data_IF_022756639988
#
_entry.id   IF_022756639988
#
_cell.length_a   1.000
_cell.length_b   1.000
_cell.length_c   1.000
_cell.angle_alpha   90.00
_cell.angle_beta   90.00
_cell.angle_gamma   90.00
#
_symmetry.space_group_name_H-M   'P 1'
#
loop_
_entity.id
_entity.type
_entity.pdbx_description
1 polymer ?
#
# COMPACT_ATOMS: atom_id res chain seq x y z
N UNK A 1 -10.94 13.91 4.31
CA UNK A 1 -11.89 12.88 5.14
C UNK A 1 -10.77 12.14 5.56
N UNK A 2 -10.93 11.84 7.18
CA UNK A 2 -10.63 9.96 7.36
C UNK A 2 -11.51 9.32 7.38
N UNK A 3 -11.69 7.82 6.92
CA UNK A 3 -12.14 6.93 7.24
C UNK A 3 -11.62 5.53 7.10
N UNK A 4 -12.12 4.78 9.06
CA UNK A 4 -11.64 3.74 8.90
C UNK A 4 -12.47 2.29 9.19
N UNK A 5 -11.96 1.17 8.72
CA UNK A 5 -12.61 0.03 8.49
C UNK A 5 -12.23 -1.02 8.70
N UNK A 6 -12.36 -1.85 9.30
CA UNK A 6 -11.58 -3.49 9.36
C UNK A 6 -9.95 -3.32 9.29
N UNK A 7 -9.56 -2.63 10.17
CA UNK A 7 -8.45 -1.78 10.48
C UNK A 7 -7.64 -1.24 8.65
N UNK A 8 -8.09 -0.90 8.18
CA UNK A 8 -7.59 -0.26 6.73
C UNK A 8 -8.04 1.49 7.02
N UNK A 9 -6.94 1.90 6.70
CA UNK A 9 -7.23 3.72 7.46
C UNK A 9 -7.09 4.20 5.80
N UNK A 10 -8.11 5.13 5.81
CA UNK A 10 -8.14 6.20 4.06
C UNK A 10 -8.62 7.49 4.58
N UNK A 11 -7.10 8.12 4.03
CA UNK A 11 -6.92 9.40 3.95
C UNK A 11 -7.29 10.21 2.79
N UNK A 12 -8.52 11.30 2.48
CA UNK A 12 -8.78 11.95 1.36
C UNK A 12 -8.43 13.09 1.75
N UNK A 13 -7.85 13.84 0.42
CA UNK A 13 -7.25 15.62 0.90
C UNK A 13 -8.07 15.95 -0.92
N UNK A 14 -8.34 17.05 -0.92
CA UNK A 14 -8.76 17.92 -1.84
C UNK A 14 -7.79 19.00 -1.55
N UNK A 15 -7.43 18.79 -3.13
CA UNK A 15 -6.12 20.07 -3.63
C UNK A 15 -4.76 20.04 -2.33
N UNK A 16 -4.23 19.33 -1.65
CA UNK A 16 -3.15 19.22 -0.91
C UNK A 16 -2.34 19.60 -1.24
N UNK A 17 -1.54 21.01 -1.14
CA UNK A 17 -0.52 21.31 -1.48
C UNK A 17 0.34 21.35 -1.20
N UNK A 18 2.08 20.43 -1.95
CA UNK A 18 2.91 20.29 -1.10
C UNK A 18 4.34 20.94 -2.32
N UNK A 19 5.07 21.34 -0.75
CA UNK A 19 6.19 22.13 -1.32
C UNK A 19 7.78 21.91 -0.83
N UNK A 20 8.69 22.66 -0.54
CA UNK A 20 9.62 22.55 0.01
C UNK A 20 9.45 22.99 1.43
N UNK A 21 8.94 23.76 2.38
CA UNK A 21 8.14 24.28 3.57
C UNK A 21 6.88 23.74 3.98
N UNK A 22 5.97 23.46 3.25
CA UNK A 22 4.21 22.66 3.25
C UNK A 22 4.83 20.86 3.22
N UNK A 23 4.52 20.55 4.37
CA UNK A 23 4.36 19.11 4.29
C UNK A 23 3.27 18.61 4.54
N UNK A 24 2.90 17.14 4.21
CA UNK A 24 1.73 16.98 4.47
C UNK A 24 2.00 15.05 4.80
N UNK A 25 1.59 14.99 5.45
CA UNK A 25 2.02 13.66 6.46
C UNK A 25 3.46 12.76 6.37
N UNK A 26 4.55 13.87 6.31
CA UNK A 26 5.55 13.65 5.72
C UNK A 26 6.35 14.00 4.20
N UNK A 27 5.82 14.23 3.76
CA UNK A 27 5.48 14.01 1.98
C UNK A 27 5.64 15.22 1.98
N UNK A 28 6.71 15.83 0.86
CA UNK A 28 7.37 17.17 0.21
C UNK A 28 7.37 16.90 -1.66
N UNK A 29 7.39 18.44 -1.75
CA UNK A 29 7.70 18.15 -3.01
C UNK A 29 9.11 19.65 -2.93
N UNK A 30 10.29 19.29 -3.79
CA UNK A 30 11.80 19.64 -3.43
C UNK A 30 11.84 20.97 -4.31
N UNK A 31 11.62 20.63 -5.50
CA UNK A 31 12.10 21.63 -7.00
C UNK A 31 10.70 22.41 -7.11
N UNK A 32 9.80 21.97 -7.29
CA UNK A 32 8.73 22.61 -7.54
C UNK A 32 7.36 22.05 -6.85
N UNK A 33 6.34 22.83 -6.37
CA UNK A 33 5.52 22.58 -5.76
C UNK A 33 4.28 21.70 -6.34
N UNK A 34 4.12 21.15 -6.05
CA UNK A 34 2.65 20.10 -6.69
C UNK A 34 1.57 20.14 -5.58
N UNK A 35 0.47 20.25 -6.52
CA UNK A 35 -0.97 20.38 -5.76
C UNK A 35 -2.08 19.91 -6.79
N UNK A 36 -1.73 18.19 -6.51
CA UNK A 36 -2.99 17.69 -7.24
C UNK A 36 -4.60 17.89 -6.61
N UNK A 37 -5.11 17.36 -7.53
CA UNK A 37 -6.87 18.16 -7.48
C UNK A 37 -7.51 16.85 -6.18
N UNK A 38 -6.94 15.83 -5.95
CA UNK A 38 -7.04 14.47 -5.00
C UNK A 38 -6.16 14.05 -4.87
N UNK A 39 -5.56 13.78 -3.52
CA UNK A 39 -4.82 12.97 -2.71
C UNK A 39 -5.67 11.62 -1.85
N UNK A 40 -5.40 10.44 -2.39
CA UNK A 40 -5.82 9.25 -1.53
C UNK A 40 -4.77 8.21 -0.88
N UNK A 41 -4.98 8.11 0.49
CA UNK A 41 -3.71 7.43 1.15
C UNK A 41 -4.46 6.17 1.87
N UNK A 42 -4.01 5.16 1.55
CA UNK A 42 -4.69 3.78 2.38
C UNK A 42 -3.43 3.37 3.29
N UNK A 43 -3.41 3.11 4.24
CA UNK A 43 -2.68 2.31 5.24
C UNK A 43 -3.68 0.99 5.60
N UNK A 44 -3.21 -0.09 5.50
CA UNK A 44 -3.45 -1.38 5.18
C UNK A 44 -3.09 -2.29 7.12
N UNK A 45 -4.00 -3.17 7.61
CA UNK A 45 -3.41 -3.17 8.83
C UNK A 45 -1.89 -3.81 8.78
N UNK A 46 -1.30 -4.66 8.03
CA UNK A 46 0.14 -4.61 8.09
C UNK A 46 0.81 -3.58 7.67
N UNK A 47 0.41 -2.64 7.91
CA UNK A 47 1.18 -1.33 7.76
C UNK A 47 1.80 -0.80 6.37
N UNK A 48 0.95 -1.53 4.99
CA UNK A 48 1.75 -1.14 3.98
C UNK A 48 0.92 0.27 3.90
N UNK A 49 1.72 1.04 3.19
CA UNK A 49 0.90 2.37 2.87
C UNK A 49 0.92 2.48 1.16
N UNK A 50 0.05 2.87 0.60
CA UNK A 50 -0.56 3.48 -0.68
C UNK A 50 -0.85 4.83 -0.84
N UNK A 51 -0.66 5.46 -1.81
CA UNK A 51 -0.35 6.89 -2.11
C UNK A 51 -1.37 7.16 -3.39
N UNK A 52 -2.28 7.13 -3.50
CA UNK A 52 -2.86 7.54 -5.32
C UNK A 52 -3.18 9.13 -5.38
N UNK A 53 -2.97 9.73 -6.83
CA UNK A 53 -3.06 11.05 -7.17
C UNK A 53 -4.18 10.89 -8.03
N UNK A 54 -4.71 12.01 -7.82
CA UNK A 54 -5.85 12.06 -9.18
C UNK A 54 -6.37 13.37 -9.50
N UNK A 55 -6.16 13.98 -11.00
CA UNK A 55 -6.27 15.27 -11.29
C UNK A 55 -6.83 15.49 -12.45
N UNK A 56 -7.88 16.60 -12.20
CA UNK A 56 -9.23 16.21 -13.39
C UNK A 56 -8.65 17.28 -14.34
N UNK A 57 -8.79 16.69 -15.51
CA UNK A 57 -8.41 17.16 -16.94
C UNK A 57 -10.06 17.34 -18.09
N UNK A 58 -10.60 19.03 -17.98
CA UNK A 58 -11.38 19.15 -18.81
C UNK A 58 -10.95 19.10 -20.27
N UNK A 59 -9.71 18.60 -20.73
CA UNK A 59 -9.31 18.50 -22.54
C UNK A 59 -9.62 16.85 -22.61
N UNK A 60 -10.36 16.69 -23.84
CA UNK A 60 -9.23 15.72 -24.51
C UNK A 60 -8.89 15.73 -25.58
N UNK A 61 -8.39 14.82 -26.21
CA UNK A 61 -7.74 14.59 -27.54
C UNK A 61 -7.86 13.54 -28.32
N UNK A 62 -9.33 13.71 -29.36
CA UNK A 62 -9.72 12.26 -30.16
C UNK A 62 -8.44 12.06 -31.27
N UNK A 63 -8.32 10.93 -31.35
CA UNK A 63 -7.85 10.25 -32.32
C UNK A 63 -8.26 10.39 -33.69
N UNK A 64 -7.24 10.80 -34.42
CA UNK A 64 -8.50 10.82 -35.94
C UNK A 64 -7.41 9.50 -36.96
N UNK A 65 -8.01 8.44 -37.35
CA UNK A 65 -6.88 7.73 -38.43
C UNK A 65 -6.69 8.40 -39.46
N UNK A 66 -5.00 8.19 -40.10
CA UNK A 66 -4.59 8.72 -40.96
C UNK A 66 -5.05 8.42 -42.72
N UNK A 67 -5.68 7.22 -42.50
CA UNK A 67 -5.85 6.88 -44.34
C UNK A 67 -7.73 6.48 -43.68
N UNK A 68 -8.32 6.99 -45.01
CA UNK A 68 -9.55 6.87 -45.08
C UNK A 68 -10.24 5.57 -45.23
N UNK A 69 -9.89 4.53 -45.23
CA UNK A 69 -10.03 3.27 -44.33
C UNK A 69 -9.98 2.25 -43.51
N UNK A 70 -9.49 2.79 -42.43
CA UNK A 70 -9.89 2.47 -40.86
C UNK A 70 -11.44 2.83 -40.57
N UNK A 71 -11.86 1.61 -40.19
CA UNK A 71 -12.77 2.20 -39.24
C UNK A 71 -12.57 3.15 -38.27
N UNK A 72 -13.54 4.07 -37.94
CA UNK A 72 -13.46 5.34 -37.54
C UNK A 72 -13.48 4.75 -36.48
N UNK A 73 -12.72 4.31 -35.12
CA UNK A 73 -13.28 4.03 -33.77
C UNK A 73 -12.79 5.92 -33.13
N UNK A 74 -13.46 6.25 -32.62
CA UNK A 74 -13.61 7.23 -31.91
C UNK A 74 -12.83 7.65 -30.30
N UNK A 75 -11.65 7.07 -30.06
CA UNK A 75 -10.96 7.07 -28.96
C UNK A 75 -10.51 8.43 -28.89
N UNK A 76 -11.32 8.79 -27.67
CA UNK A 76 -10.86 9.56 -26.35
C UNK A 76 -9.58 9.12 -25.60
N UNK A 77 -8.71 10.32 -25.75
CA UNK A 77 -7.44 10.38 -25.19
C UNK A 77 -7.45 11.80 -24.55
N UNK A 78 -6.41 11.28 -23.07
CA UNK A 78 -5.85 12.38 -22.05
C UNK A 78 -4.59 13.29 -23.25
N UNK A 79 -4.87 14.22 -22.81
CA UNK A 79 -3.59 15.25 -23.96
C UNK A 79 -2.19 14.92 -23.23
N UNK A 80 -0.94 15.11 -24.05
CA UNK A 80 0.00 14.25 -23.74
C UNK A 80 0.71 15.10 -22.19
N UNK A 81 0.17 16.50 -22.26
CA UNK A 81 0.49 17.72 -21.12
C UNK A 81 0.09 16.93 -19.64
N UNK A 82 -1.26 16.34 -20.29
CA UNK A 82 -1.59 15.77 -18.50
C UNK A 82 -0.74 14.66 -18.36
N UNK A 83 -0.89 14.02 -19.15
CA UNK A 83 0.44 12.36 -18.58
C UNK A 83 1.56 12.87 -18.07
N UNK A 84 2.03 13.78 -18.71
CA UNK A 84 3.52 14.63 -18.42
C UNK A 84 2.91 14.67 -16.89
N UNK A 85 1.97 15.34 -16.73
CA UNK A 85 1.71 15.85 -15.36
C UNK A 85 1.68 14.96 -14.15
N UNK A 86 1.42 13.90 -14.50
CA UNK A 86 1.11 12.41 -14.00
C UNK A 86 2.15 11.96 -13.27
N UNK A 87 3.11 12.29 -14.52
CA UNK A 87 5.07 11.62 -14.13
C UNK A 87 5.23 12.51 -13.21
N UNK A 88 5.22 13.85 -13.48
CA UNK A 88 5.82 14.71 -12.10
C UNK A 88 5.31 14.63 -10.90
N UNK A 89 3.79 14.66 -11.41
CA UNK A 89 3.38 14.40 -9.57
C UNK A 89 4.23 13.10 -8.67
N UNK A 90 4.08 12.23 -9.52
CA UNK A 90 4.66 10.81 -9.19
C UNK A 90 6.07 10.49 -8.44
N UNK A 91 7.13 11.57 -9.48
CA UNK A 91 8.04 11.52 -9.29
C UNK A 91 8.41 13.11 -8.24
N UNK A 92 7.88 14.12 -8.30
CA UNK A 92 8.33 15.01 -7.24
C UNK A 92 7.84 14.70 -5.92
N UNK A 93 6.95 14.24 -5.38
CA UNK A 93 6.87 13.63 -3.93
C UNK A 93 7.44 12.79 -3.26
N UNK A 94 8.07 13.24 -2.41
CA UNK A 94 9.17 12.35 -1.78
C UNK A 94 8.51 12.57 -0.03
N UNK A 95 9.03 11.22 0.75
CA UNK A 95 8.74 10.99 1.79
C UNK A 95 10.18 11.40 2.35
N UNK A 96 10.36 12.37 3.47
CA UNK A 96 11.55 12.34 4.37
C UNK A 96 10.70 12.27 5.85
N UNK A 97 11.38 11.14 6.42
CA UNK A 97 11.40 11.05 8.09
C UNK A 97 11.83 12.11 8.74
N UNK A 98 11.29 12.80 9.95
CA UNK A 98 11.80 13.45 10.19
C UNK A 98 12.86 13.47 11.38
N UNK A 99 13.07 11.91 11.95
CA UNK A 99 13.94 11.34 12.86
C UNK A 99 14.87 10.83 11.47
N UNK A 100 15.06 10.80 10.48
CA UNK A 100 16.22 10.46 9.40
C UNK A 100 16.13 8.80 9.72
N UNK A 101 15.58 8.29 10.60
CA UNK A 101 15.71 6.63 10.78
C UNK A 101 15.25 5.99 9.56
N UNK A 102 13.88 6.54 8.86
CA UNK A 102 13.80 5.88 7.39
C UNK A 102 14.84 6.46 6.17
N UNK A 103 15.26 5.51 5.69
CA UNK A 103 15.35 6.36 4.02
C UNK A 103 14.31 7.13 3.30
N UNK A 104 14.41 8.39 2.43
CA UNK A 104 13.80 8.86 1.50
C UNK A 104 13.21 7.42 0.68
N UNK A 105 11.95 7.60 0.24
CA UNK A 105 11.13 6.91 -0.67
C UNK A 105 10.20 8.05 -1.74
N UNK A 106 9.81 7.26 -2.54
CA UNK A 106 8.50 8.29 -3.76
C UNK A 106 7.72 7.08 -3.00
N UNK A 107 6.51 7.80 -2.35
CA UNK A 107 5.56 7.19 -1.03
C UNK A 107 4.25 7.03 -2.47
N UNK A 108 4.25 7.92 -3.52
CA UNK A 108 3.08 8.03 -4.62
C UNK A 108 3.20 6.38 -5.41
N UNK A 109 2.02 6.11 -5.40
CA UNK A 109 2.09 4.40 -6.08
C UNK A 109 1.42 4.51 -7.25
N UNK A 110 0.50 5.55 -7.42
CA UNK A 110 -0.37 6.05 -8.76
C UNK A 110 -0.24 7.58 -8.93
N UNK A 111 -0.57 8.04 -10.28
CA UNK A 111 -1.19 9.34 -10.40
C UNK A 111 -2.01 9.17 -11.83
N UNK A 112 -2.88 9.89 -11.48
CA UNK A 112 -4.21 9.99 -12.94
C UNK A 112 -4.79 10.78 -13.18
N UNK A 113 -4.96 10.76 -14.50
CA UNK A 113 -5.72 12.08 -15.10
C UNK A 113 -7.30 11.62 -14.65
N UNK A 114 -8.25 12.58 -14.36
CA UNK A 114 -9.57 12.40 -14.91
C UNK A 114 -10.13 13.11 -15.62
N UNK A 115 -10.98 12.29 -16.95
CA UNK A 115 -10.94 13.43 -17.88
C UNK A 115 -12.39 12.83 -18.78
N UNK A 116 -13.03 13.78 -19.14
CA UNK A 116 -14.26 13.79 -19.29
C UNK A 116 -14.41 12.71 -21.27
N UNK A 117 -13.90 11.67 -21.26
CA UNK A 117 -13.69 10.66 -22.55
C UNK A 117 -15.01 10.17 -22.84
N UNK A 118 -15.55 10.05 -23.72
CA UNK A 118 -16.93 9.04 -24.06
C UNK A 118 -16.18 7.50 -24.42
N UNK A 119 -17.12 6.83 -23.74
CA UNK A 119 -16.98 5.31 -23.67
C UNK A 119 -18.29 4.64 -23.23
N UNK A 120 -18.57 3.34 -24.08
CA UNK A 120 -19.40 2.22 -23.04
C UNK A 120 -18.22 1.58 -22.28
N UNK A 121 -18.21 2.23 -21.21
CA UNK A 121 -17.19 1.79 -20.05
C UNK A 121 -17.60 0.56 -19.51
N UNK A 122 -18.65 -0.48 -19.59
CA UNK A 122 -18.89 -1.68 -19.15
C UNK A 122 -18.23 -2.95 -20.43
N UNK A 123 -18.17 -1.90 -21.94
CA UNK A 123 -18.06 -2.79 -23.29
C UNK A 123 -16.68 -2.68 -23.49
N UNK A 124 -15.90 -1.77 -23.56
CA UNK A 124 -14.80 -1.19 -23.57
C UNK A 124 -14.01 -1.27 -22.72
N UNK A 125 -12.58 -1.24 -23.29
CA UNK A 125 -11.53 -1.53 -22.07
C UNK A 125 -10.93 0.33 -22.03
N UNK A 126 -10.26 0.10 -20.94
CA UNK A 126 -10.23 1.27 -20.81
C UNK A 126 -8.73 1.37 -21.41
N UNK A 127 -8.00 2.81 -22.56
CA UNK A 127 -7.09 2.78 -23.03
C UNK A 127 -5.91 2.58 -22.66
N UNK A 128 -5.81 3.26 -21.22
CA UNK A 128 -4.70 2.78 -20.31
C UNK A 128 -4.41 2.09 -19.37
N UNK A 129 -5.51 1.16 -18.99
CA UNK A 129 -5.09 0.28 -18.59
C UNK A 129 -3.86 -0.49 -18.10
N UNK A 130 -3.26 -1.22 -19.13
CA UNK A 130 -1.74 -1.47 -19.20
C UNK A 130 -0.53 -0.20 -18.45
N UNK A 131 -1.29 0.91 -18.86
CA UNK A 131 -0.08 1.86 -18.25
C UNK A 131 -0.07 1.72 -17.01
N UNK A 132 -1.58 1.74 -16.43
CA UNK A 132 -1.94 1.88 -14.88
C UNK A 132 -1.79 0.30 -14.43
N UNK A 133 -1.73 -0.56 -14.83
CA UNK A 133 -1.00 -1.96 -14.06
C UNK A 133 0.24 -1.62 -14.20
N UNK A 134 0.99 -1.73 -15.32
CA UNK A 134 2.47 -1.85 -15.10
C UNK A 134 3.29 -0.35 -14.55
N UNK A 135 3.00 0.67 -14.66
CA UNK A 135 3.64 1.91 -14.35
C UNK A 135 3.10 2.01 -13.04
N UNK A 136 1.33 2.38 -13.02
CA UNK A 136 0.92 3.46 -12.38
C UNK A 136 0.55 4.59 -12.65
N UNK A 137 0.86 4.54 -13.68
CA UNK A 137 0.56 6.11 -14.53
C UNK A 137 -0.33 6.17 -15.28
N UNK A 138 -1.47 6.81 -15.98
CA UNK A 138 -2.60 6.69 -16.31
C UNK A 138 -3.82 7.54 -16.51
N UNK A 139 -5.11 7.30 -16.98
CA UNK A 139 -6.21 8.31 -16.70
C UNK A 139 -7.65 7.32 -16.79
N UNK A 140 -8.64 7.95 -16.34
CA UNK A 140 -9.48 7.02 -16.27
C UNK A 140 -10.75 7.90 -16.92
N UNK A 141 -11.24 7.93 -17.93
CA UNK A 141 -12.72 8.67 -18.39
C UNK A 141 -13.92 8.88 -17.24
N UNK A 142 -14.24 9.97 -17.34
CA UNK A 142 -15.66 10.69 -16.48
C UNK A 142 -16.40 11.02 -16.70
N UNK A 143 -18.07 11.28 -16.91
CA UNK A 143 -18.89 11.74 -17.01
C UNK A 143 -20.06 11.05 -16.29
N UNK A 144 -21.11 12.27 -16.37
CA UNK A 144 -22.33 12.17 -15.08
C UNK A 144 -22.92 11.32 -15.88
N UNK A 145 -23.05 10.64 -16.60
CA UNK A 145 -23.91 9.18 -16.88
C UNK A 145 -23.85 7.84 -16.23
N UNK A 146 -25.35 7.06 -16.43
CA UNK A 146 -24.81 6.17 -16.06
C UNK A 146 -23.68 4.83 -16.41
N UNK A 147 -23.04 4.85 -15.38
CA UNK A 147 -21.79 4.03 -15.57
C UNK A 147 -20.84 4.55 -16.31
N UNK A 148 -20.42 5.91 -16.35
CA UNK A 148 -19.40 6.51 -16.92
C UNK A 148 -18.40 7.16 -15.75
N UNK A 149 -18.65 6.18 -14.58
CA UNK A 149 -17.23 6.42 -13.67
C UNK A 149 -16.93 4.55 -13.37
N UNK A 150 -17.09 4.25 -14.02
CA UNK A 150 -17.29 2.26 -13.96
C UNK A 150 -15.39 1.80 -14.26
N UNK A 151 -14.80 2.35 -15.04
CA UNK A 151 -13.28 2.13 -14.91
C UNK A 151 -12.79 2.28 -13.69
N UNK A 152 -13.21 3.63 -12.95
CA UNK A 152 -12.20 4.16 -11.77
C UNK A 152 -13.12 3.76 -10.88
N UNK A 153 -14.31 3.02 -10.55
CA UNK A 153 -15.19 2.24 -9.75
C UNK A 153 -14.67 0.64 -9.28
N UNK A 154 -14.60 0.49 -10.75
CA UNK A 154 -13.35 -1.22 -10.13
C UNK A 154 -12.40 -1.36 -9.98
N UNK A 155 -11.29 0.10 -10.33
CA UNK A 155 -10.07 0.14 -10.26
C UNK A 155 -10.09 0.07 -8.25
N UNK A 156 -10.49 1.40 -8.17
CA UNK A 156 -11.11 1.61 -6.38
C UNK A 156 -11.67 0.39 -5.72
N UNK A 157 -12.43 -0.43 -5.91
CA UNK A 157 -12.78 -1.76 -5.62
C UNK A 157 -12.64 -2.63 -6.10
N UNK A 158 -11.50 -2.98 -6.48
CA UNK A 158 -10.04 -3.85 -6.76
C UNK A 158 -8.74 -3.50 -5.56
N UNK A 159 -9.06 -2.35 -5.55
CA UNK A 159 -7.60 -1.87 -4.94
C UNK A 159 -8.30 -1.40 -3.27
N UNK A 160 -9.47 -1.33 -2.91
CA UNK A 160 -9.87 -1.49 -1.36
C UNK A 160 -10.64 -2.16 -1.35
N UNK A 161 -10.57 -3.25 -2.04
CA UNK A 161 -11.50 -4.80 -1.69
C UNK A 161 -11.23 -5.10 -0.75
N UNK A 162 -11.14 -5.27 0.67
CA UNK A 162 -11.07 -5.65 1.69
C UNK A 162 -11.12 -7.36 2.07
N UNK A 163 -12.05 -8.23 1.31
CA UNK A 163 -12.59 -9.74 1.77
C UNK A 163 -11.28 -10.06 0.98
N UNK A 164 -10.65 -9.70 -0.04
CA UNK A 164 -9.51 -10.63 -0.69
C UNK A 164 -7.97 -10.16 0.04
N UNK A 165 -8.17 -8.91 1.29
CA UNK A 165 -7.03 -8.66 1.87
C UNK A 165 -6.66 -10.10 2.69
N UNK A 166 -7.59 -10.82 3.39
CA UNK A 166 -7.22 -11.61 4.24
C UNK A 166 -7.14 -12.50 3.57
N UNK A 167 -7.05 -13.23 2.07
CA UNK A 167 -6.51 -14.30 1.52
C UNK A 167 -5.30 -14.24 0.88
N UNK A 168 -5.06 -12.82 0.26
CA UNK A 168 -3.95 -12.23 -0.54
C UNK A 168 -2.55 -11.53 0.60
N UNK A 169 -2.12 -12.32 1.54
CA UNK A 169 -1.02 -11.90 1.60
C UNK A 169 0.24 -11.20 0.65
N UNK A 170 -0.26 -11.40 -0.30
CA UNK A 170 0.58 -11.20 -1.38
C UNK A 170 0.19 -9.61 -2.36
N UNK A 171 0.24 -8.76 -1.39
CA UNK A 171 0.57 -7.40 -2.03
C UNK A 171 1.22 -6.99 -3.15
N UNK A 172 0.33 -6.78 -4.10
CA UNK A 172 0.83 -6.23 -5.56
C UNK A 172 1.80 -6.51 -6.05
N UNK A 173 2.32 -7.11 -7.06
CA UNK A 173 3.66 -7.35 -7.17
C UNK A 173 4.22 -5.74 -7.82
N UNK A 174 2.89 -4.86 -8.30
CA UNK A 174 3.31 -3.55 -9.03
C UNK A 174 3.76 -2.17 -8.00
N UNK A 175 3.05 -2.50 -6.11
CA UNK A 175 3.67 -1.74 -5.34
C UNK A 175 5.27 -1.84 -5.25
N UNK A 176 5.96 -2.93 -5.85
CA UNK A 176 7.32 -3.02 -5.70
C UNK A 176 7.95 -2.36 -6.76
N UNK A 177 7.00 -2.21 -8.13
CA UNK A 177 8.02 -1.81 -8.92
C UNK A 177 8.08 -0.18 -8.70
N UNK A 178 6.72 0.28 -8.28
CA UNK A 178 6.36 1.48 -8.02
C UNK A 178 7.93 2.41 -7.06
N UNK A 179 8.41 1.56 -6.09
CA UNK A 179 9.37 1.81 -5.06
C UNK A 179 10.72 1.57 -5.45
N UNK A 180 11.19 0.60 -6.14
CA UNK A 180 12.05 0.30 -7.07
C UNK A 180 13.27 1.71 -7.22
N UNK A 181 12.84 2.75 -7.70
CA UNK A 181 13.22 4.04 -8.72
C UNK A 181 14.43 4.64 -7.61
N UNK A 182 13.86 4.76 -6.04
CA UNK A 182 14.74 5.25 -5.23
C UNK A 182 14.85 4.72 -3.95
N UNK A 183 14.55 3.19 -3.93
CA UNK A 183 15.30 2.63 -2.36
C UNK A 183 15.68 1.55 -3.23
N UNK A 184 16.75 1.00 -2.80
CA UNK A 184 17.63 0.17 -2.39
C UNK A 184 16.45 -1.13 -2.28
N UNK A 185 16.37 -1.70 -1.96
CA UNK A 185 15.73 -2.85 -1.09
C UNK A 185 14.23 -2.67 -0.37
N UNK A 186 13.16 -3.57 -1.55
CA UNK A 186 12.16 -3.89 -1.05
C UNK A 186 12.42 -5.85 -1.24
N UNK A 187 12.67 -6.17 -0.03
CA UNK A 187 12.32 -8.26 -0.29
C UNK A 187 10.99 -8.81 -0.63
N UNK A 188 11.05 -9.34 -1.62
CA UNK A 188 10.21 -10.00 -2.15
C UNK A 188 9.45 -10.95 -0.71
N UNK A 189 10.38 -11.69 0.31
CA UNK A 189 10.03 -12.50 0.86
C UNK A 189 10.32 -12.41 2.37
N UNK A 190 10.79 -11.11 2.49
CA UNK A 190 11.31 -10.51 3.76
C UNK A 190 10.99 -12.11 4.99
N UNK A 191 11.89 -12.28 5.83
CA UNK A 191 11.46 -13.40 7.31
C UNK A 191 12.00 -12.27 8.23
N UNK A 192 11.56 -12.32 8.84
CA UNK A 192 11.50 -11.75 10.38
C UNK A 192 12.11 -13.23 11.36
N UNK A 193 13.07 -13.11 11.95
CA UNK A 193 13.54 -14.51 12.41
C UNK A 193 13.79 -13.41 13.91
N UNK A 194 12.93 -13.86 14.44
CA UNK A 194 13.01 -13.47 16.23
C UNK A 194 13.52 -15.30 17.30
N UNK A 195 13.42 -14.85 18.42
CA UNK A 195 13.62 -15.70 19.47
C UNK A 195 12.83 -15.73 20.21
N UNK A 196 11.92 -17.13 20.60
CA UNK A 196 10.50 -16.61 21.64
C UNK A 196 10.94 -16.50 23.35
N UNK A 197 10.53 -15.52 23.49
CA UNK A 197 10.71 -15.12 24.91
C UNK A 197 10.17 -15.84 25.89
N UNK A 198 10.97 -15.69 27.48
CA UNK A 198 11.15 -16.55 28.39
C UNK A 198 9.23 -16.49 29.11
N UNK A 199 8.92 -15.07 28.78
CA UNK A 199 7.72 -15.01 30.11
C UNK A 199 6.32 -15.30 29.33
N UNK A 200 5.86 -16.60 28.63
CA UNK A 200 4.76 -16.76 27.62
C UNK A 200 4.10 -17.72 28.37
N UNK A 201 2.96 -18.24 28.43
CA UNK A 201 2.14 -18.96 29.09
C UNK A 201 2.44 -20.08 27.99
N UNK A 202 2.09 -21.82 29.15
CA UNK A 202 2.48 -23.10 29.08
C UNK A 202 1.28 -23.08 27.80
N UNK A 203 0.48 -22.67 27.40
CA UNK A 203 -0.38 -22.98 26.33
C UNK A 203 -0.17 -22.52 24.77
N UNK A 204 0.96 -21.15 25.27
CA UNK A 204 1.49 -20.52 24.16
C UNK A 204 2.61 -21.17 23.65
N UNK A 205 3.36 -21.65 24.45
CA UNK A 205 4.34 -22.48 23.87
C UNK A 205 4.36 -24.08 23.66
N UNK A 206 2.76 -24.47 23.65
CA UNK A 206 2.30 -25.97 23.19
C UNK A 206 1.86 -25.34 21.88
N UNK A 207 1.32 -23.95 21.81
CA UNK A 207 0.62 -23.71 20.03
C UNK A 207 1.92 -23.38 18.94
N UNK A 208 3.09 -23.02 20.00
CA UNK A 208 4.21 -22.77 19.25
C UNK A 208 4.66 -24.33 18.69
N UNK A 209 4.95 -25.53 19.51
CA UNK A 209 5.61 -27.00 19.41
C UNK A 209 4.42 -27.39 18.03
N UNK A 210 2.76 -27.03 18.72
CA UNK A 210 2.23 -27.91 17.37
C UNK A 210 1.74 -27.06 16.12
N UNK A 211 2.83 -26.20 16.08
CA UNK A 211 2.33 -25.38 14.66
C UNK A 211 1.28 -24.55 14.34
N UNK A 212 0.39 -24.53 15.66
CA UNK A 212 -0.97 -24.01 16.00
C UNK A 212 -1.05 -22.14 16.35
N UNK A 213 0.22 -21.50 16.57
CA UNK A 213 0.29 -19.80 17.03
C UNK A 213 -0.43 -19.40 15.68
N UNK A 214 -1.15 -18.22 15.86
CA UNK A 214 -2.16 -17.42 15.32
C UNK A 214 -1.31 -15.95 15.74
N UNK A 215 -1.01 -15.74 16.66
CA UNK A 215 -0.33 -14.39 17.11
C UNK A 215 1.17 -14.12 17.72
N UNK A 216 1.93 -13.44 17.06
CA UNK A 216 2.42 -13.03 17.91
C UNK A 216 3.06 -11.72 17.55
N UNK A 217 3.66 -10.92 18.68
CA UNK A 217 3.48 -9.61 19.35
C UNK A 217 5.55 -9.42 19.64
N UNK A 218 5.99 -7.81 19.13
CA UNK A 218 7.03 -7.61 19.90
C UNK A 218 6.75 -5.58 19.99
N UNK A 219 7.36 -5.41 20.54
CA UNK A 219 7.65 -3.70 20.87
C UNK A 219 8.11 -2.99 20.43
N UNK A 220 7.64 -1.87 19.63
CA UNK A 220 7.88 -1.32 18.34
C UNK A 220 9.32 -0.93 19.00
N UNK A 221 9.44 -0.42 20.35
CA UNK A 221 10.92 -0.03 20.57
C UNK A 221 12.20 -0.76 20.33
N UNK A 222 11.42 -2.19 20.71
CA UNK A 222 12.26 -3.07 20.36
C UNK A 222 13.06 -3.51 18.74
N UNK A 223 12.04 -3.50 18.14
CA UNK A 223 11.76 -3.91 17.15
C UNK A 223 13.08 -2.26 15.92
N UNK A 224 12.03 -1.26 16.07
CA UNK A 224 13.22 0.39 15.69
C UNK A 224 14.46 0.34 16.16
N UNK A 225 14.83 -0.34 17.31
CA UNK A 225 16.24 -0.23 17.69
C UNK A 225 17.06 -0.87 16.86
N UNK A 226 16.62 -2.00 16.03
CA UNK A 226 17.58 -2.72 15.15
C UNK A 226 17.66 -2.53 13.51
N UNK A 227 16.21 -2.38 13.15
CA UNK A 227 15.23 -2.33 11.90
C UNK A 227 14.46 -0.72 12.02
N UNK A 228 14.81 -0.24 10.73
CA UNK A 228 13.68 1.08 10.05
C UNK A 228 12.35 0.46 10.48
N UNK A 229 11.14 1.43 10.56
CA UNK A 229 9.91 0.98 10.57
C UNK A 229 9.12 0.24 9.67
N UNK A 230 9.89 1.36 8.00
CA UNK A 230 9.40 0.54 6.82
C UNK A 230 9.19 -1.12 6.76
N UNK A 231 10.65 -1.74 7.54
CA UNK A 231 10.24 -2.87 7.18
C UNK A 231 9.51 -3.60 8.08
N UNK A 232 9.14 -3.39 8.68
CA UNK A 232 7.66 -3.97 9.37
C UNK A 232 6.72 -4.33 8.44
N UNK A 233 6.35 -3.62 7.48
CA UNK A 233 5.32 -3.88 6.39
C UNK A 233 6.39 -4.67 5.12
N UNK A 234 7.07 -5.06 5.09
CA UNK A 234 8.10 -5.64 4.20
C UNK A 234 7.60 -7.23 4.54
N UNK A 235 7.34 -7.48 6.03
CA UNK A 235 7.87 -8.61 6.49
C UNK A 235 6.48 -9.41 5.96
N UNK A 236 6.95 -10.79 5.23
CA UNK A 236 5.79 -11.78 4.77
C UNK A 236 5.61 -12.87 5.42
N UNK A 237 6.81 -13.48 5.93
CA UNK A 237 6.79 -14.94 7.22
C UNK A 237 7.65 -14.08 8.47
N UNK A 238 7.50 -14.86 9.63
CA UNK A 238 7.69 -15.45 10.37
C UNK A 238 8.35 -16.28 11.09
N UNK A 239 9.72 -16.21 11.68
CA UNK A 239 10.16 -17.65 12.06
C UNK A 239 10.59 -17.70 13.32
N UNK A 240 10.10 -18.36 14.17
CA UNK A 240 10.34 -18.53 15.29
C UNK A 240 11.56 -19.41 15.97
N UNK A 241 12.61 -19.04 16.59
CA UNK A 241 13.39 -20.03 17.02
C UNK A 241 13.18 -20.16 18.41
N UNK A 242 12.95 -21.18 18.44
CA UNK A 242 12.25 -21.95 19.87
C UNK A 242 13.42 -23.34 19.81
N UNK A 243 13.79 -23.18 21.20
CA UNK A 243 15.20 -24.01 22.00
C UNK A 243 16.44 -23.78 21.06
N UNK A 244 16.59 -22.78 19.93
CA UNK A 244 18.01 -22.72 19.12
C UNK A 244 17.82 -23.33 17.79
N UNK A 245 16.29 -23.53 18.05
CA UNK A 245 15.99 -24.15 16.14
C UNK A 245 14.96 -23.58 15.79
N UNK A 246 14.93 -23.29 14.13
CA UNK A 246 13.22 -22.92 13.51
C UNK A 246 13.05 -24.10 12.82
N UNK A 247 11.69 -24.51 12.79
CA UNK A 247 10.99 -25.74 12.51
C UNK A 247 9.79 -25.19 11.60
N UNK A 248 9.57 -23.73 11.36
CA UNK A 248 8.25 -23.76 11.22
C UNK A 248 8.61 -22.20 10.18
N UNK A 249 8.15 -21.84 9.36
CA UNK A 249 7.68 -20.23 8.50
C UNK A 249 6.19 -20.33 8.75
N UNK A 250 5.67 -18.85 9.26
CA UNK A 250 4.09 -18.49 9.77
C UNK A 250 4.33 -17.53 8.76
N UNK A 251 3.34 -17.57 7.71
CA UNK A 251 2.97 -16.90 6.74
C UNK A 251 2.26 -15.62 7.74
N UNK A 252 2.73 -14.26 7.56
CA UNK A 252 2.32 -12.86 8.27
C UNK A 252 1.14 -12.25 7.07
N UNK A 253 -0.34 -12.67 8.00
CA UNK A 253 -1.25 -12.29 7.33
C UNK A 253 -1.86 -10.79 7.33
N UNK A 254 -1.48 -10.26 9.07
CA UNK A 254 -1.75 -8.52 9.12
C UNK A 254 -0.73 -8.25 9.86
N UNK A 255 -0.07 -7.05 10.08
CA UNK A 255 0.41 -6.54 11.27
C UNK A 255 -0.09 -5.02 11.50
N UNK A 256 -0.82 -4.69 12.21
CA UNK A 256 -1.16 -4.05 13.72
C UNK A 256 -0.36 -3.40 14.36
N UNK A 257 -0.12 -1.85 14.30
CA UNK A 257 0.66 -1.44 15.49
C UNK A 257 -0.20 -0.66 16.44
N UNK A 258 0.03 -1.18 17.72
CA UNK A 258 -1.17 -0.61 19.06
C UNK A 258 -0.62 -0.69 20.17
N UNK A 259 -1.18 0.15 21.11
CA UNK A 259 -0.68 -0.14 22.35
C UNK A 259 -0.82 -1.79 23.10
N UNK A 260 -0.04 -2.05 23.81
CA UNK A 260 -0.14 -3.04 24.41
C UNK A 260 -1.17 -3.55 25.31
N UNK A 261 -2.05 -2.56 25.71
CA UNK A 261 -3.46 -2.97 26.37
C UNK A 261 -4.41 -3.38 25.40
N UNK A 262 -4.42 -3.31 24.63
CA UNK A 262 -5.21 -3.76 23.41
C UNK A 262 -4.85 -5.10 22.99
N UNK A 263 -3.76 -5.70 23.11
CA UNK A 263 -3.20 -6.80 22.89
C UNK A 263 -3.97 -7.63 23.99
N UNK A 264 -4.95 -9.02 23.58
CA UNK A 264 -4.99 -9.52 24.81
C UNK A 264 -4.28 -10.61 25.20
N UNK A 265 -5.33 -11.41 26.23
CA UNK A 265 -4.06 -12.46 26.85
C UNK A 265 -3.81 -13.53 25.98
N UNK A 266 -4.76 -14.19 25.17
CA UNK A 266 -4.13 -14.82 24.45
C UNK A 266 -4.03 -14.84 22.98
N UNK A 267 -3.90 -13.56 22.64
CA UNK A 267 -3.02 -12.87 21.43
C UNK A 267 -1.60 -12.77 21.81
N UNK A 268 -1.01 -12.91 23.02
CA UNK A 268 -0.23 -12.28 23.55
C UNK A 268 0.86 -13.46 24.43
N UNK A 269 0.02 -14.53 24.67
CA UNK A 269 0.57 -15.60 25.73
C UNK A 269 1.01 -15.27 27.00
N UNK A 270 0.50 -14.31 27.61
CA UNK A 270 1.02 -13.49 29.03
C UNK A 270 0.45 -12.00 29.28
N UNK A 271 0.33 -11.71 30.48
CA UNK A 271 -0.03 -10.35 30.77
C UNK A 271 1.59 -9.29 30.81
N UNK A 272 1.34 -8.13 30.44
CA UNK A 272 2.16 -7.17 30.74
C UNK A 272 1.44 -5.69 30.56
N UNK A 273 2.17 -5.02 31.78
CA UNK A 273 1.39 -3.51 31.98
C UNK A 273 2.58 -2.24 31.34
N UNK A 274 2.94 -2.95 29.96
CA UNK A 274 4.02 -1.70 29.71
C UNK A 274 2.97 -0.89 28.82
N UNK A 275 2.93 0.57 28.87
CA UNK A 275 2.40 1.33 27.89
C UNK A 275 2.58 1.38 26.56
N UNK A 276 3.50 1.04 25.85
CA UNK A 276 3.95 0.93 24.70
C UNK A 276 3.62 0.60 23.99
N UNK A 277 3.63 1.22 22.20
CA UNK A 277 3.52 0.08 21.06
C UNK A 277 4.07 -1.21 20.91
N UNK A 278 3.19 -1.87 20.41
CA UNK A 278 3.54 -3.29 20.16
C UNK A 278 2.96 -3.59 18.18
N UNK A 279 4.41 -4.07 17.72
CA UNK A 279 3.71 -4.53 16.55
C UNK A 279 3.04 -5.70 17.00
N UNK A 280 1.55 -6.28 16.68
CA UNK A 280 0.95 -7.46 16.41
C UNK A 280 0.90 -8.13 15.19
N UNK A 281 1.47 -9.00 14.66
CA UNK A 281 1.52 -10.23 13.97
C UNK A 281 0.29 -11.28 14.41
N UNK A 282 -0.52 -11.13 12.99
CA UNK A 282 -1.62 -12.29 12.54
C UNK A 282 -0.90 -13.79 11.88
N UNK A 283 -1.18 -14.76 12.16
CA UNK A 283 -0.46 -15.51 11.37
C UNK A 283 -1.01 -16.80 11.03
N UNK A 284 -0.82 -17.55 9.48
CA UNK A 284 -1.30 -18.69 8.74
C UNK A 284 -0.84 -19.30 9.13
N UNK A 285 -1.34 -20.34 8.52
CA UNK A 285 -1.17 -22.25 8.85
C UNK A 285 0.60 -21.66 8.70
N UNK A 286 1.40 -22.51 9.14
CA UNK A 286 2.80 -22.32 9.36
C UNK A 286 2.85 -23.50 7.95
N UNK A 287 4.44 -23.27 7.13
CA UNK A 287 4.94 -24.14 6.36
C UNK A 287 6.25 -25.06 7.12
N UNK A 288 6.49 -25.83 7.07
CA UNK A 288 7.37 -26.89 7.32
C UNK A 288 8.74 -26.17 6.86
N UNK A 289 9.75 -26.26 7.66
CA UNK A 289 11.26 -26.15 7.03
C UNK A 289 11.81 -28.05 7.11
N UNK A 290 11.98 -28.40 6.14
CA UNK A 290 12.51 -29.84 6.15
C UNK A 290 14.12 -29.92 6.21
#
# INVERSE_FOLDING_TARGET
FHFEKDGVQICLAHEPKFSKKEKNQGIRAFVTSQKPDIFLEIIFPNQQRYIWLFDAKYRIKTWQPKDENDDIEHIDYVPDDAINQMHRYRDALIFLDEKQLTPKSRPVFGAFALYPGFFDQQVEKNPYQNAIEEVGIGAFALLPTENGDYWLSEFLREKLYLEKIHDSLWLHPEARIADHGMQQTRYTNLVFIIGLGKNRSTDYYAQVEQGKLSWYHTPVSTFELKYPDYLASEIRFLALAYQGEIHRLYPVKSIKKLPRSQITFEQAGGENKSSENYYLFELAKPLRLE
#
